data_IF_579909654106
#
_entry.id   IF_579909654106
#
_cell.length_a   1.000
_cell.length_b   1.000
_cell.length_c   1.000
_cell.angle_alpha   90.00
_cell.angle_beta   90.00
_cell.angle_gamma   90.00
#
_symmetry.space_group_name_H-M   'P 1'
#
loop_
_entity.id
_entity.type
_entity.pdbx_description
1 polymer ?
#
# COMPACT_ATOMS: atom_id res chain seq x y z
N UNK A 1 31.57 14.76 -13.93
CA UNK A 1 30.00 14.37 -14.03
C UNK A 1 29.19 14.16 -12.86
N UNK A 2 28.55 14.81 -12.28
CA UNK A 2 28.32 14.52 -10.75
C UNK A 2 27.17 13.54 -10.81
N UNK A 3 27.25 12.72 -9.59
CA UNK A 3 26.27 11.42 -9.20
C UNK A 3 24.91 12.04 -8.92
N UNK A 4 24.51 12.43 -9.32
CA UNK A 4 22.92 13.78 -9.22
C UNK A 4 22.05 12.72 -10.06
N UNK A 5 22.40 11.83 -10.20
CA UNK A 5 21.51 10.43 -10.76
C UNK A 5 20.29 9.91 -9.50
N UNK A 6 19.56 10.66 -9.28
CA UNK A 6 18.56 10.66 -7.98
C UNK A 6 18.50 9.12 -8.01
N UNK A 7 18.66 8.78 -7.06
CA UNK A 7 18.16 6.66 -6.83
C UNK A 7 17.05 6.88 -6.15
N UNK A 8 16.87 5.28 -7.38
CA UNK A 8 15.21 4.96 -7.04
C UNK A 8 15.46 4.66 -5.81
N UNK A 9 14.14 4.96 -5.21
CA UNK A 9 14.02 4.62 -3.45
C UNK A 9 13.82 3.03 -3.81
N UNK A 10 14.28 2.81 -2.72
CA UNK A 10 14.50 1.00 -1.99
C UNK A 10 12.92 1.08 -1.00
N UNK A 11 13.03 -0.27 -1.22
CA UNK A 11 11.96 -0.91 -0.18
C UNK A 11 11.63 -0.31 0.62
N UNK A 12 12.46 -0.17 1.62
CA UNK A 12 12.67 0.59 3.11
C UNK A 12 12.38 1.88 3.11
N UNK A 13 12.92 2.45 2.02
CA UNK A 13 12.67 4.07 1.53
C UNK A 13 10.94 4.15 1.25
N UNK A 14 10.41 3.46 0.80
CA UNK A 14 9.27 2.91 -0.04
C UNK A 14 8.52 2.73 1.44
N UNK A 15 8.51 1.89 2.27
CA UNK A 15 7.91 1.75 3.74
C UNK A 15 7.87 2.94 4.35
N UNK A 16 8.93 3.46 4.85
CA UNK A 16 8.55 4.58 5.55
C UNK A 16 7.86 5.76 5.05
N UNK A 17 8.21 6.02 3.74
CA UNK A 17 6.90 6.68 2.56
C UNK A 17 5.02 6.62 3.32
N UNK A 18 5.54 5.01 3.17
CA UNK A 18 3.82 4.79 2.65
C UNK A 18 3.44 5.05 4.52
N UNK A 19 4.16 4.36 5.18
CA UNK A 19 3.44 4.71 6.93
C UNK A 19 3.77 5.86 7.44
N UNK A 20 4.40 6.74 6.46
CA UNK A 20 3.87 8.53 6.78
C UNK A 20 2.92 9.02 6.59
N UNK A 21 2.39 8.32 5.39
CA UNK A 21 1.23 8.97 4.80
C UNK A 21 -0.07 8.27 5.12
N UNK A 22 -0.16 7.21 5.68
CA UNK A 22 -1.55 6.28 6.32
C UNK A 22 -0.90 6.81 7.86
N UNK A 23 -0.54 7.34 8.25
CA UNK A 23 -0.04 7.57 10.03
C UNK A 23 -1.35 7.92 10.60
N UNK A 24 -1.97 9.40 9.80
CA UNK A 24 -3.00 9.57 10.00
C UNK A 24 -4.35 9.11 10.33
N UNK A 25 -4.28 8.30 9.42
CA UNK A 25 -5.36 6.92 9.76
C UNK A 25 -5.65 6.38 10.44
N UNK A 26 -6.52 6.57 11.42
CA UNK A 26 -7.12 5.86 12.53
C UNK A 26 -8.46 4.68 12.52
N UNK A 27 -8.52 3.89 13.57
CA UNK A 27 -9.32 2.95 13.27
C UNK A 27 -9.35 1.61 12.55
N UNK A 28 -10.03 0.96 12.17
CA UNK A 28 -9.76 -0.13 11.06
C UNK A 28 -9.49 -0.30 9.59
N UNK A 29 -9.85 1.17 9.51
CA UNK A 29 -9.26 1.61 7.78
C UNK A 29 -7.60 1.90 8.55
N UNK A 30 -7.49 2.81 9.05
CA UNK A 30 -5.54 2.41 9.97
C UNK A 30 -5.04 1.16 9.69
N UNK A 31 -5.56 0.48 10.37
CA UNK A 31 -5.31 -1.05 10.61
C UNK A 31 -5.18 -1.52 9.33
N UNK A 32 -6.01 -1.26 8.82
CA UNK A 32 -6.06 -2.48 7.27
C UNK A 32 -5.04 -1.91 6.15
N UNK A 33 -4.82 -0.26 6.06
CA UNK A 33 -3.81 -0.01 5.54
C UNK A 33 -2.55 -0.41 6.02
N UNK A 34 -2.36 -0.42 7.55
CA UNK A 34 -0.93 -0.58 7.96
C UNK A 34 -0.44 -2.12 7.75
N UNK A 35 -1.44 -2.94 7.71
CA UNK A 35 -1.36 -4.28 7.50
C UNK A 35 -0.74 -4.25 5.54
N UNK A 36 -1.31 -3.78 4.97
CA UNK A 36 -0.69 -3.48 3.70
C UNK A 36 0.26 -3.36 3.21
N UNK A 37 0.46 -2.19 4.20
CA UNK A 37 2.05 -1.73 4.23
C UNK A 37 3.37 -2.98 4.69
N UNK A 38 3.07 -3.61 5.68
CA UNK A 38 3.76 -4.25 6.55
C UNK A 38 4.07 -5.61 5.29
N UNK A 39 3.36 -6.23 4.83
CA UNK A 39 3.29 -6.59 3.60
C UNK A 39 3.83 -5.79 1.76
N UNK A 40 4.19 -4.60 1.87
CA UNK A 40 4.39 -4.26 0.58
C UNK A 40 5.87 -4.96 0.70
N UNK A 41 6.31 -5.43 -1.07
CA UNK A 41 5.37 -5.44 -2.30
C UNK A 41 4.33 -6.60 -1.99
N UNK A 42 4.33 -6.91 -1.66
CA UNK A 42 3.92 -8.33 -2.21
C UNK A 42 2.56 -8.64 -1.89
N UNK A 43 1.77 -7.49 -1.36
CA UNK A 43 0.24 -7.75 -0.72
C UNK A 43 0.00 -8.99 -0.28
N UNK A 44 -1.51 -8.81 0.05
CA UNK A 44 -2.08 -10.37 0.79
C UNK A 44 -3.68 -10.38 0.11
N UNK A 45 -4.06 -11.59 0.32
CA UNK A 45 -5.00 -12.23 -0.60
C UNK A 45 -6.10 -11.43 0.57
N UNK A 46 -7.11 -11.64 0.13
CA UNK A 46 -8.70 -11.42 1.09
C UNK A 46 -8.74 -12.46 1.77
N UNK A 47 -8.47 -13.70 1.83
CA UNK A 47 -8.13 -14.55 3.00
C UNK A 47 -7.46 -14.43 4.18
N UNK A 48 -6.31 -14.14 3.39
CA UNK A 48 -5.11 -13.48 4.77
C UNK A 48 -5.48 -12.37 5.83
N UNK A 49 -6.07 -11.34 4.83
CA UNK A 49 -6.63 -10.11 5.33
C UNK A 49 -7.56 -9.66 6.24
N UNK A 50 -8.51 -10.76 6.08
CA UNK A 50 -9.86 -11.37 6.37
C UNK A 50 -9.30 -12.02 7.77
N UNK A 51 -8.39 -13.06 8.20
CA UNK A 51 -8.04 -13.71 9.03
C UNK A 51 -6.97 -12.88 9.73
N UNK A 52 -5.83 -12.27 9.40
CA UNK A 52 -5.06 -11.40 10.22
C UNK A 52 -5.87 -9.81 10.91
N UNK A 53 -7.27 -9.12 10.53
CA UNK A 53 -8.26 -8.41 10.91
C UNK A 53 -9.16 -9.02 11.60
N UNK A 54 -9.79 -10.03 11.35
CA UNK A 54 -10.86 -10.85 12.36
C UNK A 54 -12.05 -10.13 11.81
N UNK A 55 -11.99 -10.03 10.45
CA UNK A 55 -13.33 -9.48 9.79
C UNK A 55 -14.32 -10.54 9.05
N UNK A 56 -14.75 -10.85 9.79
CA UNK A 56 -15.63 -12.08 9.93
C UNK A 56 -17.04 -12.46 8.76
N UNK A 57 -17.18 -10.99 7.38
CA UNK A 57 -18.33 -11.26 6.48
C UNK A 57 -17.16 -10.10 5.42
N UNK A 58 -17.84 -10.48 4.08
CA UNK A 58 -17.64 -9.90 2.92
C UNK A 58 -17.27 -8.58 2.96
N UNK A 59 -18.84 -7.86 3.37
CA UNK A 59 -19.44 -6.78 3.23
C UNK A 59 -18.66 -6.09 4.10
N UNK A 60 -17.86 -6.32 4.93
CA UNK A 60 -17.10 -5.37 5.73
C UNK A 60 -15.82 -5.72 5.51
N UNK A 61 -15.56 -6.31 4.50
CA UNK A 61 -14.34 -6.19 3.92
C UNK A 61 -14.08 -5.45 2.47
N UNK A 62 -15.14 -5.54 1.50
CA UNK A 62 -15.34 -4.70 0.68
C UNK A 62 -15.23 -2.96 1.19
N UNK A 63 -16.22 -3.05 2.37
CA UNK A 63 -15.53 -1.66 2.76
C UNK A 63 -14.54 -1.17 3.58
N UNK A 64 -13.81 -2.05 3.86
CA UNK A 64 -12.52 -1.37 4.51
C UNK A 64 -11.48 -1.60 3.38
N UNK A 65 -12.12 -2.47 1.91
CA UNK A 65 -10.82 -2.07 0.94
C UNK A 65 -11.69 -0.61 0.09
N UNK A 66 -12.96 -0.38 0.16
CA UNK A 66 -13.26 0.83 -0.57
C UNK A 66 -12.98 2.22 0.47
N UNK A 67 -12.67 2.06 1.26
CA UNK A 67 -12.49 3.33 1.90
C UNK A 67 -11.46 3.31 2.50
N UNK A 68 -10.40 2.65 2.34
CA UNK A 68 -9.04 2.03 2.61
C UNK A 68 -8.42 2.82 0.48
N UNK A 69 -8.94 2.54 0.23
CA UNK A 69 -8.80 3.40 -1.14
C UNK A 69 -8.99 4.95 -1.28
N UNK A 70 -9.57 5.61 -0.21
CA UNK A 70 -9.47 6.49 -0.17
C UNK A 70 -8.32 7.61 -0.40
N UNK A 71 -7.45 6.79 0.54
CA UNK A 71 -6.64 7.74 1.27
C UNK A 71 -5.05 7.12 0.72
N UNK A 72 -5.38 6.00 -0.08
CA UNK A 72 -3.82 5.51 -0.77
C UNK A 72 -4.33 4.38 -2.31
N UNK A 73 -4.27 4.60 -2.90
CA UNK A 73 -4.52 3.69 -3.83
C UNK A 73 -4.24 2.35 -3.57
N UNK A 74 -5.21 1.21 -3.84
CA UNK A 74 -4.81 -0.29 -3.76
C UNK A 74 -5.45 -0.83 -4.82
N UNK A 75 -4.42 -1.56 -5.38
CA UNK A 75 -4.31 -2.19 -6.37
C UNK A 75 -4.73 -3.71 -6.49
N UNK A 76 -5.96 -4.27 -7.27
CA UNK A 76 -5.85 -5.97 -6.83
C UNK A 76 -5.73 -6.72 -8.36
N UNK A 77 -4.79 -7.91 -8.16
CA UNK A 77 -3.66 -8.58 -9.04
C UNK A 77 -4.91 -10.22 -8.74
N UNK A 78 -4.80 -11.05 -9.82
CA UNK A 78 -5.30 -12.26 -9.62
C UNK A 78 -4.12 -12.67 -9.55
N UNK A 79 -4.07 -13.90 -8.68
CA UNK A 79 -2.79 -14.64 -8.35
C UNK A 79 -3.73 -16.32 -8.75
N UNK A 80 -2.87 -17.15 -9.48
CA UNK A 80 -3.30 -18.01 -10.00
C UNK A 80 -3.21 -19.22 -8.72
N UNK A 81 -2.28 -19.38 -8.12
CA UNK A 81 -1.86 -20.22 -7.10
C UNK A 81 -2.65 -19.88 -5.88
N UNK A 82 -3.44 -18.67 -5.61
CA UNK A 82 -4.11 -18.92 -4.10
C UNK A 82 -5.54 -18.60 -4.94
N UNK A 83 -5.95 -18.76 -6.13
CA UNK A 83 -7.50 -18.70 -6.80
C UNK A 83 -8.02 -17.63 -6.61
N UNK A 84 -7.46 -16.31 -5.77
CA UNK A 84 -8.02 -15.09 -5.88
C UNK A 84 -7.05 -14.11 -5.58
N UNK A 85 -7.75 -12.63 -5.46
CA UNK A 85 -7.09 -11.54 -5.96
C UNK A 85 -5.85 -11.38 -4.57
N UNK A 86 -5.06 -10.61 -4.82
CA UNK A 86 -4.00 -9.94 -4.03
C UNK A 86 -4.03 -8.43 -3.99
N UNK A 87 -4.44 -8.08 -3.18
CA UNK A 87 -4.71 -6.48 -2.75
C UNK A 87 -3.07 -5.89 -2.27
N UNK A 88 -2.50 -4.54 -2.63
CA UNK A 88 -1.13 -4.24 -2.78
C UNK A 88 -1.33 -2.96 -2.79
N UNK A 89 -0.69 -2.11 -2.39
CA UNK A 89 -0.71 -0.65 -1.92
C UNK A 89 -0.10 -0.43 -3.69
N UNK A 90 -0.61 0.69 -4.29
CA UNK A 90 -0.44 1.18 -5.82
C UNK A 90 0.99 1.78 -5.50
N UNK A 91 1.30 2.02 -6.97
CA UNK A 91 2.67 2.69 -6.83
C UNK A 91 2.67 4.20 -7.04
N UNK A 92 1.85 5.09 -7.40
CA UNK A 92 1.33 5.92 -8.21
C UNK A 92 1.78 7.09 -7.22
N UNK A 93 1.48 6.85 -6.14
CA UNK A 93 1.93 8.01 -4.76
C UNK A 93 3.41 8.28 -4.65
N UNK A 94 4.11 6.75 -4.71
CA UNK A 94 5.67 6.68 -4.61
C UNK A 94 6.17 7.17 -5.71
N UNK A 95 5.51 6.87 -6.92
CA UNK A 95 5.85 7.54 -8.18
C UNK A 95 5.88 9.42 -8.03
N UNK A 96 4.76 9.89 -7.63
CA UNK A 96 4.66 11.30 -7.61
C UNK A 96 5.66 11.49 -6.29
N UNK A 97 5.96 11.06 -5.75
CA UNK A 97 6.97 11.64 -3.97
C UNK A 97 8.29 11.27 -4.59
N UNK A 98 8.55 10.02 -5.70
CA UNK A 98 9.99 10.00 -6.34
C UNK A 98 10.22 11.16 -7.52
N UNK A 99 9.31 11.52 -7.87
CA UNK A 99 9.16 12.82 -8.85
C UNK A 99 9.27 14.28 -8.63
N UNK A 100 8.58 14.55 -7.33
CA UNK A 100 8.57 15.34 -6.50
C UNK A 100 10.17 15.86 -6.06
N UNK A 101 10.49 14.67 -5.40
CA UNK A 101 12.28 14.91 -4.83
C UNK A 101 13.05 15.19 -6.51
N UNK A 102 12.45 14.69 -7.18
CA UNK A 102 13.86 14.77 -8.79
C UNK A 102 13.08 16.37 -8.74
N UNK A 103 11.95 17.11 -9.05
CA UNK A 103 12.10 18.46 -9.60
C UNK A 103 12.60 19.30 -8.20
N UNK A 104 12.58 18.83 -7.46
CA UNK A 104 13.07 19.92 -5.93
C UNK A 104 14.34 19.71 -5.94
N UNK A 105 15.40 18.78 -6.64
CA UNK A 105 16.46 18.40 -6.69
C UNK A 105 17.48 19.00 -7.67
N UNK A 106 16.85 19.42 -8.46
CA UNK A 106 17.08 20.61 -9.81
C UNK A 106 16.97 21.81 -9.14
#
# INVERSE_FOLDING_TARGET
MDDTSLKKLTTEEKVTILEKEIARVEGRIGEFLKLLVNHYPQGLTRTEIKALLVVNNNPSFVSLYRNGNIFIDIEKRYCDAAQENRYHIGTQYLQDVQCSRWVNAL
#
